data_IF_589449956011
#
_entry.id   IF_589449956011
#
_cell.length_a   1.000
_cell.length_b   1.000
_cell.length_c   1.000
_cell.angle_alpha   90.00
_cell.angle_beta   90.00
_cell.angle_gamma   90.00
#
_symmetry.space_group_name_H-M   'P 1'
#
loop_
_entity.id
_entity.type
_entity.pdbx_description
1 polymer ?
#
# COMPACT_ATOMS: atom_id res chain seq x y z
N UNK A 1 27.62 12.59 7.31
CA UNK A 1 26.73 11.77 6.72
C UNK A 1 26.49 11.90 5.56
N UNK A 2 26.58 10.33 4.89
CA UNK A 2 26.89 9.70 4.20
C UNK A 2 25.75 10.00 2.99
N UNK A 3 25.96 10.76 1.60
CA UNK A 3 24.61 10.91 1.00
C UNK A 3 24.08 9.55 0.25
N UNK A 4 23.24 9.83 0.62
CA UNK A 4 22.39 8.73 0.24
C UNK A 4 22.22 8.18 -1.27
N UNK A 5 22.69 7.84 -1.82
CA UNK A 5 22.61 7.76 -3.65
C UNK A 5 21.45 7.58 -3.89
N UNK A 6 20.35 8.80 -3.53
CA UNK A 6 19.38 9.02 -3.62
C UNK A 6 18.54 7.69 -5.51
N UNK A 7 19.20 7.62 -5.97
CA UNK A 7 19.64 6.83 -7.58
C UNK A 7 19.81 5.41 -6.92
N UNK A 8 19.34 4.42 -5.90
CA UNK A 8 19.63 3.53 -5.42
C UNK A 8 18.28 3.06 -5.03
N UNK A 9 17.40 4.46 -4.93
CA UNK A 9 15.68 3.96 -4.54
C UNK A 9 15.09 4.46 -5.78
N UNK A 10 14.13 3.32 -6.29
CA UNK A 10 13.16 3.45 -7.41
C UNK A 10 12.10 3.69 -7.08
N UNK A 11 11.23 4.68 -8.08
CA UNK A 11 9.64 4.50 -8.07
C UNK A 11 8.84 3.78 -7.96
N UNK A 12 7.98 3.31 -7.61
CA UNK A 12 6.93 1.70 -8.34
C UNK A 12 6.63 2.33 -9.67
N UNK A 13 6.68 3.58 -10.64
CA UNK A 13 6.63 3.92 -11.41
C UNK A 13 7.86 2.88 -12.42
N UNK A 14 9.19 3.12 -12.24
CA UNK A 14 10.37 2.76 -12.82
C UNK A 14 9.91 1.26 -12.57
N UNK A 15 9.72 1.11 -11.18
CA UNK A 15 9.32 -0.35 -11.21
C UNK A 15 8.57 -1.17 -11.89
N UNK A 16 7.90 -0.89 -12.16
CA UNK A 16 6.68 -1.23 -13.47
C UNK A 16 6.57 -0.82 -14.47
N UNK A 17 7.67 -0.16 -14.92
CA UNK A 17 8.13 0.07 -15.98
C UNK A 17 7.15 1.29 -16.61
N UNK A 18 6.48 1.95 -16.07
CA UNK A 18 5.81 3.66 -16.57
C UNK A 18 6.79 4.56 -16.28
N UNK A 19 8.03 4.15 -15.79
CA UNK A 19 8.99 5.64 -15.77
C UNK A 19 10.61 4.97 -16.15
N UNK A 20 11.70 6.09 -16.41
CA UNK A 20 12.67 5.16 -16.57
C UNK A 20 13.31 4.71 -15.23
N UNK A 21 14.30 3.49 -15.23
CA UNK A 21 15.35 3.37 -13.88
C UNK A 21 16.20 3.91 -13.51
N UNK A 22 16.96 4.69 -15.00
CA UNK A 22 18.23 5.35 -14.61
C UNK A 22 17.85 7.27 -13.95
N UNK A 23 16.63 7.88 -14.47
CA UNK A 23 16.29 9.09 -13.95
C UNK A 23 14.89 9.40 -13.47
N UNK A 24 14.04 7.96 -13.73
CA UNK A 24 12.72 8.21 -12.61
C UNK A 24 11.91 9.14 -13.87
N UNK A 25 12.49 9.65 -14.80
CA UNK A 25 11.26 10.35 -15.97
C UNK A 25 10.38 9.58 -16.54
N UNK A 26 9.03 10.12 -16.29
CA UNK A 26 7.97 9.35 -17.21
C UNK A 26 7.65 9.66 -18.58
N UNK A 27 7.17 8.67 -19.17
CA UNK A 27 6.87 9.13 -20.78
C UNK A 27 6.80 10.89 -21.10
N UNK A 28 5.66 11.06 -20.34
CA UNK A 28 5.25 12.81 -20.41
C UNK A 28 6.41 13.36 -20.66
N UNK A 29 7.38 12.99 -19.80
CA UNK A 29 8.59 13.70 -19.51
C UNK A 29 9.72 13.81 -20.60
N UNK A 30 9.93 12.83 -21.42
CA UNK A 30 10.75 12.40 -22.18
C UNK A 30 10.46 13.57 -23.39
N UNK A 31 11.87 13.78 -24.03
CA UNK A 31 11.56 14.30 -25.81
C UNK A 31 10.47 13.95 -26.33
N UNK A 32 9.70 14.91 -27.07
CA UNK A 32 8.69 14.12 -28.11
C UNK A 32 9.37 12.84 -28.91
N UNK A 33 8.36 11.89 -29.21
CA UNK A 33 8.58 10.73 -29.71
C UNK A 33 9.82 9.28 -29.33
N UNK A 34 10.51 10.27 -28.43
CA UNK A 34 11.36 8.87 -27.29
C UNK A 34 10.33 7.93 -26.05
N UNK A 35 10.67 6.74 -26.27
CA UNK A 35 9.91 5.91 -25.47
C UNK A 35 10.62 5.31 -24.84
N UNK A 36 10.07 4.48 -23.62
CA UNK A 36 10.87 4.04 -22.56
C UNK A 36 11.75 2.60 -23.36
N UNK A 37 13.02 1.74 -23.29
CA UNK A 37 13.10 0.84 -23.81
C UNK A 37 13.12 -0.12 -23.01
N UNK A 38 13.45 -1.27 -22.53
CA UNK A 38 13.07 -2.05 -21.72
C UNK A 38 14.85 -2.88 -21.80
N UNK A 39 15.15 -3.30 -21.00
CA UNK A 39 16.59 -4.14 -20.62
C UNK A 39 16.77 -5.24 -21.41
N UNK A 40 17.71 -5.14 -22.38
CA UNK A 40 17.38 -6.46 -23.48
C UNK A 40 18.00 -7.83 -22.62
N UNK A 41 17.71 -7.92 -21.55
CA UNK A 41 18.21 -9.21 -20.98
C UNK A 41 17.49 -9.35 -19.63
N UNK A 42 16.73 -8.29 -18.70
CA UNK A 42 15.92 -9.24 -17.34
C UNK A 42 14.53 -8.48 -18.19
N UNK A 43 14.21 -7.94 -19.39
CA UNK A 43 13.02 -7.05 -19.56
C UNK A 43 12.07 -6.40 -18.65
N UNK A 44 12.66 -5.92 -17.52
CA UNK A 44 11.74 -5.32 -16.33
C UNK A 44 11.86 -4.28 -15.95
N UNK A 45 13.83 -3.70 -16.18
CA UNK A 45 14.03 -2.31 -15.75
C UNK A 45 13.74 -1.70 -17.51
N UNK A 46 13.28 -0.13 -17.21
CA UNK A 46 13.24 0.33 -18.77
C UNK A 46 14.05 1.54 -18.63
N UNK A 47 14.31 1.96 -19.91
CA UNK A 47 15.72 3.10 -19.96
C UNK A 47 15.25 3.89 -20.90
N UNK A 48 14.65 5.80 -20.84
CA UNK A 48 14.95 6.62 -22.00
C UNK A 48 16.01 6.38 -23.08
N UNK A 49 17.20 5.76 -22.34
CA UNK A 49 18.65 5.60 -23.39
C UNK A 49 19.43 4.93 -22.74
N UNK A 50 20.63 5.21 -23.68
CA UNK A 50 21.71 4.37 -23.32
C UNK A 50 22.75 4.89 -21.96
N UNK A 51 22.58 6.40 -21.96
CA UNK A 51 23.43 6.80 -20.71
C UNK A 51 22.20 6.43 -19.80
N UNK A 52 21.50 6.46 -19.54
CA UNK A 52 20.78 5.72 -18.14
C UNK A 52 20.82 4.36 -18.05
N UNK A 53 20.54 3.84 -18.87
CA UNK A 53 20.98 1.98 -18.49
C UNK A 53 22.52 2.06 -17.98
N UNK A 54 23.58 2.39 -18.42
CA UNK A 54 24.90 2.59 -17.76
C UNK A 54 24.85 2.92 -16.84
N UNK A 55 24.12 4.50 -16.32
CA UNK A 55 24.27 4.55 -14.73
C UNK A 55 23.50 4.17 -14.09
N UNK A 56 23.14 3.61 -14.33
CA UNK A 56 22.02 1.90 -13.43
C UNK A 56 22.16 0.77 -13.40
N UNK A 57 23.48 0.81 -14.26
CA UNK A 57 24.40 -0.55 -14.41
C UNK A 57 24.54 -1.49 -13.09
N UNK A 58 25.30 -0.25 -12.01
CA UNK A 58 25.74 -0.79 -10.82
C UNK A 58 24.87 -1.35 -9.83
N UNK A 59 23.14 -0.76 -9.97
CA UNK A 59 22.72 -1.29 -9.00
C UNK A 59 21.58 -2.11 -9.57
N UNK A 60 21.18 -2.07 -10.81
CA UNK A 60 20.22 -3.06 -11.51
C UNK A 60 20.96 -4.16 -11.87
N UNK A 61 22.73 -4.02 -12.13
CA UNK A 61 23.19 -5.60 -12.50
C UNK A 61 23.24 -6.32 -11.11
N UNK A 62 22.87 -6.19 -10.39
CA UNK A 62 22.64 -6.98 -8.73
C UNK A 62 21.86 -8.02 -8.54
N UNK A 63 20.85 -7.29 -9.34
CA UNK A 63 19.52 -7.87 -9.55
C UNK A 63 19.08 -8.32 -11.00
N UNK A 64 19.45 -8.20 -12.16
CA UNK A 64 18.88 -8.17 -13.54
C UNK A 64 18.91 -9.70 -13.56
N UNK A 65 20.00 -10.54 -13.28
CA UNK A 65 20.31 -11.61 -13.79
C UNK A 65 18.99 -12.62 -13.07
N UNK A 66 19.02 -12.20 -11.45
CA UNK A 66 17.54 -12.62 -10.85
C UNK A 66 16.29 -12.85 -11.58
N UNK A 67 16.23 -11.33 -12.05
CA UNK A 67 14.63 -10.86 -12.68
C UNK A 67 14.97 -11.88 -13.87
N UNK A 68 15.75 -11.90 -14.69
CA UNK A 68 15.52 -13.11 -16.08
C UNK A 68 15.63 -14.36 -15.70
N UNK A 69 15.89 -14.57 -14.38
CA UNK A 69 15.33 -16.18 -14.12
C UNK A 69 14.25 -16.39 -13.26
N UNK A 70 13.77 -15.50 -13.03
CA UNK A 70 12.16 -15.59 -12.19
C UNK A 70 11.30 -15.24 -13.84
N UNK A 71 11.84 -14.58 -14.98
CA UNK A 71 10.92 -14.70 -16.18
C UNK A 71 11.28 -15.78 -17.12
N UNK A 72 12.42 -16.81 -16.69
CA UNK A 72 12.33 -18.05 -17.21
C UNK A 72 11.68 -18.84 -16.69
N UNK A 73 11.37 -18.85 -15.15
CA UNK A 73 10.50 -19.77 -14.63
C UNK A 73 9.06 -19.57 -14.81
N UNK A 74 8.78 -17.76 -14.98
CA UNK A 74 7.27 -18.25 -15.15
C UNK A 74 6.69 -18.27 -16.59
N UNK A 75 7.85 -18.55 -18.15
CA UNK A 75 7.74 -18.86 -19.15
C UNK A 75 7.33 -20.32 -18.81
N UNK A 76 8.65 -21.04 -18.29
CA UNK A 76 8.44 -22.57 -18.01
C UNK A 76 6.70 -23.04 -17.49
N UNK A 77 7.07 -22.57 -16.82
CA UNK A 77 5.37 -22.39 -15.73
C UNK A 77 4.27 -21.96 -15.97
N UNK A 78 4.06 -20.95 -17.03
CA UNK A 78 3.08 -20.94 -17.83
C UNK A 78 3.25 -21.63 -19.13
N UNK A 79 4.19 -22.41 -19.51
CA UNK A 79 3.68 -23.32 -20.80
C UNK A 79 3.43 -24.40 -20.40
N UNK A 80 3.81 -24.76 -19.81
CA UNK A 80 2.94 -25.95 -18.31
C UNK A 80 1.37 -25.34 -18.15
N UNK A 81 1.06 -24.94 -18.44
CA UNK A 81 -0.04 -24.09 -18.06
C UNK A 81 -0.91 -23.78 -19.12
N UNK A 82 -0.98 -23.57 -20.40
CA UNK A 82 -1.29 -22.88 -21.71
C UNK A 82 -1.30 -24.11 -22.32
N UNK A 83 -1.14 -25.65 -21.42
CA UNK A 83 -1.29 -26.73 -22.35
C UNK A 83 -2.56 -27.51 -22.02
N UNK A 84 -3.22 -26.48 -21.35
CA UNK A 84 -4.62 -27.20 -20.42
C UNK A 84 -5.46 -26.45 -19.42
N UNK A 85 -5.26 -25.12 -19.24
CA UNK A 85 -6.27 -24.16 -18.54
C UNK A 85 -6.87 -22.93 -19.57
N UNK A 86 -8.13 -22.93 -19.34
CA UNK A 86 -8.78 -21.97 -19.83
C UNK A 86 -8.41 -20.59 -19.46
N UNK A 87 -8.41 -19.18 -19.89
CA UNK A 87 -8.26 -18.43 -18.76
C UNK A 87 -9.38 -18.21 -18.20
N UNK A 88 -8.83 -18.18 -16.57
CA UNK A 88 -9.78 -17.81 -15.08
C UNK A 88 -10.67 -16.49 -15.31
N UNK A 89 -11.93 -16.86 -15.77
CA UNK A 89 -12.57 -16.35 -15.87
C UNK A 89 -13.36 -16.11 -14.62
N UNK A 90 -13.84 -15.13 -13.53
CA UNK A 90 -14.58 -14.57 -12.73
C UNK A 90 -13.25 -14.63 -11.51
N UNK A 91 -12.55 -13.52 -11.48
CA UNK A 91 -12.25 -12.02 -10.28
C UNK A 91 -12.75 -11.12 -10.25
N UNK A 92 -14.07 -11.53 -9.75
CA UNK A 92 -15.34 -10.53 -9.38
C UNK A 92 -14.27 -10.11 -8.35
N UNK A 93 -14.02 -8.35 -7.94
CA UNK A 93 -13.95 -7.71 -7.66
C UNK A 93 -12.62 -7.73 -6.46
N UNK A 94 -12.86 -9.37 -5.87
CA UNK A 94 -12.20 -9.73 -4.53
C UNK A 94 -10.43 -9.39 -4.64
N UNK A 95 -10.71 -8.36 -4.28
CA UNK A 95 -8.99 -7.97 -3.68
C UNK A 95 -7.98 -8.51 -4.31
N UNK A 96 -6.30 -7.42 -4.14
CA UNK A 96 -5.46 -8.25 -4.56
C UNK A 96 -4.56 -9.13 -4.53
N UNK A 97 -5.37 -10.14 -3.28
CA UNK A 97 -5.11 -10.75 -2.52
C UNK A 97 -4.50 -12.22 -2.76
N UNK A 98 -5.39 -13.02 -3.75
CA UNK A 98 -5.85 -14.35 -3.66
C UNK A 98 -4.88 -15.14 -4.70
N UNK A 99 -4.42 -14.54 -5.64
CA UNK A 99 -3.68 -15.20 -6.99
C UNK A 99 -2.34 -14.60 -6.51
N UNK A 100 -1.78 -13.74 -5.76
CA UNK A 100 -0.74 -13.18 -6.00
C UNK A 100 0.38 -14.12 -4.85
N UNK A 101 -0.11 -14.88 -3.34
CA UNK A 101 0.86 -15.55 -2.93
C UNK A 101 1.64 -16.50 -3.70
N UNK A 102 1.10 -17.38 -4.07
CA UNK A 102 2.01 -18.54 -4.31
C UNK A 102 2.80 -18.35 -5.67
N UNK A 103 2.16 -17.42 -6.80
CA UNK A 103 3.01 -16.53 -7.46
C UNK A 103 3.91 -16.07 -6.91
N UNK A 104 3.94 -14.92 -6.47
CA UNK A 104 5.11 -14.27 -6.02
C UNK A 104 6.07 -15.26 -4.92
N UNK A 105 5.41 -16.47 -4.13
CA UNK A 105 5.98 -17.29 -3.35
C UNK A 105 7.32 -18.60 -3.84
N UNK A 106 6.74 -18.34 -5.53
CA UNK A 106 7.70 -19.21 -7.07
C UNK A 106 8.45 -18.18 -7.31
N UNK A 107 8.31 -16.70 -7.62
CA UNK A 107 8.94 -15.81 -8.04
C UNK A 107 9.98 -15.26 -7.61
N UNK A 108 9.66 -15.59 -5.57
CA UNK A 108 10.46 -15.05 -4.56
C UNK A 108 11.59 -16.31 -4.73
N UNK A 109 11.07 -17.74 -4.66
CA UNK A 109 11.98 -18.48 -4.60
C UNK A 109 12.73 -18.54 -5.81
N UNK A 110 12.64 -18.82 -6.92
CA UNK A 110 13.58 -18.33 -8.04
C UNK A 110 14.40 -17.31 -8.06
N UNK A 111 14.12 -16.30 -7.55
CA UNK A 111 14.79 -14.44 -7.54
C UNK A 111 15.73 -14.85 -6.16
N UNK A 112 15.55 -15.26 -5.13
CA UNK A 112 16.42 -15.74 -3.94
C UNK A 112 17.45 -16.94 -4.70
N UNK A 113 17.18 -17.77 -5.43
CA UNK A 113 18.00 -18.81 -5.73
C UNK A 113 19.29 -18.29 -6.85
N UNK A 114 18.57 -17.46 -7.22
CA UNK A 114 19.32 -16.91 -8.60
C UNK A 114 20.43 -15.76 -7.85
N UNK A 115 19.89 -15.53 -7.03
CA UNK A 115 21.03 -14.44 -6.24
C UNK A 115 21.77 -14.98 -4.84
N UNK A 116 21.68 -16.57 -5.09
CA UNK A 116 22.32 -17.11 -3.95
C UNK A 116 22.42 -16.69 -2.46
N UNK A 117 20.99 -15.97 -2.46
CA UNK A 117 20.58 -15.32 -0.91
C UNK A 117 18.91 -15.17 -1.01
N UNK A 118 18.38 -14.68 0.46
CA UNK A 118 17.25 -13.93 0.48
C UNK A 118 17.46 -12.87 -0.10
N UNK A 119 16.50 -12.24 -0.72
CA UNK A 119 16.20 -10.81 -1.23
C UNK A 119 16.42 -9.87 0.00
N UNK A 120 17.05 -8.86 0.00
CA UNK A 120 16.97 -7.74 0.75
C UNK A 120 15.37 -7.08 0.49
N UNK A 121 14.89 -5.83 1.49
CA UNK A 121 13.74 -4.98 1.40
C UNK A 121 13.97 -4.64 0.22
N UNK A 122 14.47 -3.66 -0.34
CA UNK A 122 14.32 -3.41 -1.96
C UNK A 122 14.33 -4.12 -2.68
N UNK A 123 14.94 -5.02 -3.06
CA UNK A 123 14.74 -6.53 -3.60
C UNK A 123 13.59 -6.71 -3.66
N UNK A 124 12.86 -7.50 -3.10
CA UNK A 124 11.50 -7.74 -3.27
C UNK A 124 10.43 -6.64 -3.50
N UNK A 125 11.14 -5.30 -3.63
CA UNK A 125 10.30 -4.77 -4.22
C UNK A 125 9.57 -5.00 -6.19
N UNK A 126 11.06 -5.39 -6.65
CA UNK A 126 10.89 -5.93 -7.99
C UNK A 126 10.31 -7.09 -7.97
N UNK A 127 9.73 -7.79 -7.53
CA UNK A 127 9.05 -9.15 -7.41
C UNK A 127 7.36 -8.52 -7.18
N UNK A 128 7.06 -7.95 -5.98
CA UNK A 128 5.84 -7.02 -5.80
C UNK A 128 5.32 -6.66 -6.56
N UNK A 129 6.00 -5.44 -7.47
CA UNK A 129 5.17 -4.77 -8.21
C UNK A 129 5.97 -5.02 -9.93
N UNK A 130 6.50 -6.67 -9.74
CA UNK A 130 6.24 -6.55 -11.33
C UNK A 130 4.98 -6.31 -12.18
N UNK A 131 5.95 -5.90 -13.37
CA UNK A 131 4.53 -5.58 -14.13
C UNK A 131 3.68 -6.95 -15.06
N UNK A 132 2.30 -7.00 -14.57
CA UNK A 132 1.40 -7.88 -14.63
C UNK A 132 0.36 -7.07 -15.25
N UNK A 133 -0.46 -7.84 -15.96
CA UNK A 133 -1.81 -7.68 -16.05
C UNK A 133 -2.75 -7.76 -14.82
N UNK A 134 -3.65 -6.44 -14.23
CA UNK A 134 -4.12 -6.58 -13.13
C UNK A 134 -5.34 -7.31 -12.92
N UNK A 135 -6.03 -7.60 -14.15
CA UNK A 135 -6.92 -8.54 -14.29
C UNK A 135 -7.08 -10.14 -14.69
N UNK A 136 -5.89 -10.56 -15.63
CA UNK A 136 -5.29 -11.76 -15.81
C UNK A 136 -3.96 -12.29 -15.28
N UNK A 137 -3.72 -11.56 -14.48
CA UNK A 137 -2.11 -11.72 -13.85
C UNK A 137 -1.07 -11.90 -14.69
N UNK A 138 -1.47 -11.92 -16.01
CA UNK A 138 -0.44 -12.56 -17.03
C UNK A 138 0.91 -11.71 -16.51
N UNK A 139 2.32 -11.97 -16.38
CA UNK A 139 3.37 -10.84 -16.28
C UNK A 139 3.52 -10.76 -17.81
N UNK A 140 4.10 -9.52 -17.92
CA UNK A 140 4.94 -8.54 -18.75
C UNK A 140 6.02 -9.14 -19.88
N UNK A 141 6.56 -10.64 -19.44
CA UNK A 141 7.66 -11.64 -19.24
C UNK A 141 7.17 -12.17 -20.62
N UNK A 142 5.87 -12.58 -20.67
CA UNK A 142 5.30 -13.35 -21.46
C UNK A 142 4.21 -13.31 -22.60
N UNK A 143 4.00 -11.86 -22.38
CA UNK A 143 3.36 -10.56 -23.49
C UNK A 143 4.16 -10.58 -24.69
N UNK A 144 3.64 -10.17 -25.57
CA UNK A 144 4.73 -9.21 -26.56
C UNK A 144 5.05 -7.44 -25.86
N UNK A 145 5.85 -6.82 -25.97
CA UNK A 145 6.26 -5.84 -25.95
C UNK A 145 5.43 -5.06 -26.09
N UNK A 146 4.96 -4.01 -25.24
CA UNK A 146 3.98 -2.58 -25.32
C UNK A 146 2.84 -3.45 -25.26
N UNK A 147 2.48 -5.33 -24.67
CA UNK A 147 0.70 -4.79 -24.67
C UNK A 147 0.20 -4.65 -23.36
N UNK A 148 1.29 -4.26 -22.51
CA UNK A 148 0.35 -3.81 -21.06
C UNK A 148 0.34 -2.43 -21.33
N UNK A 149 -1.05 -2.02 -21.34
CA UNK A 149 -1.37 -0.40 -21.38
C UNK A 149 -1.55 -0.16 -19.80
N UNK A 150 -0.94 1.12 -19.15
CA UNK A 150 -1.02 1.67 -18.02
C UNK A 150 -2.30 2.57 -17.84
N UNK A 151 -3.07 1.82 -16.56
CA UNK A 151 -3.85 3.21 -16.40
C UNK A 151 -3.57 4.59 -16.37
N UNK A 152 -5.03 5.37 -17.34
CA UNK A 152 -4.26 6.43 -17.60
C UNK A 152 -4.36 7.20 -16.12
N UNK A 153 -4.90 7.20 -14.90
CA UNK A 153 -5.12 7.89 -13.31
C UNK A 153 -4.01 7.76 -12.88
N UNK A 154 -3.82 6.52 -12.28
CA UNK A 154 -2.61 6.22 -11.55
C UNK A 154 -1.49 6.01 -11.89
N UNK A 155 -0.99 5.53 -13.51
CA UNK A 155 -0.11 4.83 -14.13
C UNK A 155 0.79 3.73 -13.48
N UNK A 156 0.31 3.50 -12.30
CA UNK A 156 0.61 1.88 -11.44
C UNK A 156 0.14 0.85 -11.52
N UNK A 157 -1.07 0.74 -12.22
CA UNK A 157 -1.80 -0.33 -12.32
C UNK A 157 -1.72 -0.64 -14.25
N UNK A 158 -1.37 -1.73 -14.75
CA UNK A 158 -1.10 -2.02 -15.77
C UNK A 158 -2.20 -3.30 -16.51
N UNK A 159 -2.82 -3.10 -17.82
CA UNK A 159 -3.87 -4.63 -18.08
C UNK A 159 -3.42 -4.59 -19.44
N UNK A 160 -3.42 -5.76 -19.87
CA UNK A 160 -3.39 -5.87 -21.26
C UNK A 160 -4.29 -5.38 -22.11
N UNK A 161 -3.96 -4.90 -23.67
CA UNK A 161 -4.80 -3.97 -24.36
C UNK A 161 -5.92 -5.16 -24.70
N UNK A 162 -6.83 -4.18 -25.44
CA UNK A 162 -8.44 -5.11 -25.46
C UNK A 162 -9.46 -5.28 -24.66
N UNK A 163 -10.14 -6.16 -24.43
CA UNK A 163 -10.93 -6.64 -23.15
C UNK A 163 -10.41 -6.17 -21.89
N UNK A 164 -9.79 -6.40 -21.16
CA UNK A 164 -8.75 -6.28 -20.23
C UNK A 164 -8.27 -4.41 -20.03
N UNK A 165 -7.90 -4.12 -20.94
CA UNK A 165 -7.86 -2.31 -20.41
C UNK A 165 -9.17 -1.68 -20.23
N UNK A 166 -10.28 -2.41 -21.71
CA UNK A 166 -11.58 -2.02 -21.78
C UNK A 166 -12.19 -1.94 -19.96
N UNK A 167 -12.05 -3.10 -19.49
CA UNK A 167 -12.27 -3.42 -17.98
C UNK A 167 -11.39 -2.64 -16.93
N UNK A 168 -10.05 -2.43 -16.68
CA UNK A 168 -9.62 -1.73 -16.04
C UNK A 168 -10.32 0.36 -15.89
N UNK A 169 -10.68 0.25 -17.40
CA UNK A 169 -10.97 2.13 -17.46
C UNK A 169 -12.26 1.65 -16.99
N UNK A 170 -13.20 0.84 -16.41
CA UNK A 170 -14.38 1.33 -16.21
C UNK A 170 -14.50 0.44 -14.69
N UNK A 171 -13.75 -0.11 -14.28
CA UNK A 171 -13.77 -1.01 -13.11
C UNK A 171 -12.72 -0.41 -12.40
N UNK A 172 -11.57 0.15 -12.37
CA UNK A 172 -10.43 1.28 -11.77
C UNK A 172 -10.21 2.15 -11.60
N UNK A 173 -10.56 2.87 -13.01
CA UNK A 173 -10.17 4.15 -13.56
C UNK A 173 -11.17 5.00 -12.97
N UNK A 174 -10.66 6.15 -12.06
CA UNK A 174 -11.67 6.97 -11.83
C UNK A 174 -12.05 6.60 -9.91
N UNK A 175 -12.21 5.21 -9.88
CA UNK A 175 -12.32 4.63 -8.22
C UNK A 175 -11.48 5.27 -7.29
N UNK A 176 -12.05 4.72 -5.64
CA UNK A 176 -10.79 5.17 -5.05
C UNK A 176 -9.37 4.40 -4.74
N UNK A 177 -9.32 3.06 -5.39
CA UNK A 177 -8.09 2.62 -5.65
C UNK A 177 -7.03 3.14 -6.94
N UNK A 178 -7.59 3.83 -7.78
CA UNK A 178 -7.23 5.00 -8.09
C UNK A 178 -6.34 6.03 -7.81
N UNK A 179 -7.14 6.32 -7.21
CA UNK A 179 -6.84 7.90 -6.35
C UNK A 179 -6.07 6.99 -5.63
N UNK A 180 -5.87 6.78 -4.37
CA UNK A 180 -4.72 6.04 -4.38
C UNK A 180 -3.57 5.96 -4.60
N UNK A 181 -3.37 5.26 -5.50
CA UNK A 181 -2.38 4.89 -6.32
C UNK A 181 -1.51 6.04 -7.03
N UNK A 182 -2.54 7.14 -7.67
CA UNK A 182 -1.94 8.35 -8.45
C UNK A 182 -1.79 8.91 -6.87
N UNK A 183 -1.85 8.78 -5.55
CA UNK A 183 -1.61 9.60 -4.58
C UNK A 183 -0.11 9.01 -4.03
N UNK A 184 0.12 7.54 -4.41
CA UNK A 184 1.13 7.07 -3.98
C UNK A 184 2.33 7.31 -4.85
N UNK A 185 2.17 7.62 -6.33
CA UNK A 185 2.59 7.87 -7.25
C UNK A 185 3.41 9.37 -7.45
N UNK A 186 2.62 10.21 -6.62
CA UNK A 186 2.47 11.60 -6.80
C UNK A 186 3.65 11.66 -5.73
N UNK A 187 3.30 11.29 -4.18
CA UNK A 187 4.03 11.33 -3.30
C UNK A 187 5.80 10.71 -3.37
N UNK A 188 5.73 9.50 -4.22
CA UNK A 188 7.36 9.17 -4.33
C UNK A 188 7.63 9.97 -5.34
N UNK A 189 7.37 10.27 -6.18
CA UNK A 189 7.76 11.72 -7.21
C UNK A 189 8.64 12.54 -6.31
N UNK A 190 7.99 13.66 -5.52
CA UNK A 190 8.37 14.16 -4.25
C UNK A 190 9.72 13.89 -4.07
N UNK A 191 9.50 13.04 -3.16
CA UNK A 191 10.46 12.43 -2.27
C UNK A 191 11.37 11.78 -2.81
N UNK A 192 11.45 10.90 -4.03
CA UNK A 192 12.52 10.26 -4.83
C UNK A 192 13.05 10.80 -5.42
N UNK A 193 12.49 11.63 -6.43
CA UNK A 193 12.91 12.93 -7.80
C UNK A 193 12.83 13.92 -7.30
N UNK A 194 12.56 14.61 -6.32
CA UNK A 194 12.44 15.92 -6.15
C UNK A 194 13.59 16.09 -4.98
N UNK A 195 13.78 15.17 -4.51
CA UNK A 195 14.96 14.98 -2.91
C UNK A 195 14.74 15.53 -1.86
N UNK A 196 13.15 15.67 -1.79
CA UNK A 196 12.06 16.55 -0.61
C UNK A 196 11.51 15.81 0.51
N UNK A 197 12.67 14.70 0.59
CA UNK A 197 12.21 13.83 1.69
C UNK A 197 13.73 13.20 2.28
N UNK A 198 13.52 12.36 3.64
CA UNK A 198 14.74 11.33 3.34
C UNK A 198 14.32 10.31 2.81
N UNK A 199 14.25 9.75 1.83
CA UNK A 199 14.71 8.27 1.49
C UNK A 199 14.66 7.27 2.04
N UNK A 200 14.84 7.15 3.38
CA UNK A 200 15.28 5.89 4.53
C UNK A 200 13.68 5.83 4.90
N UNK A 201 12.62 6.06 4.52
CA UNK A 201 11.24 5.78 5.40
C UNK A 201 10.12 4.78 3.98
N UNK A 202 11.11 4.85 2.43
CA UNK A 202 10.44 4.19 1.97
C UNK A 202 10.11 3.04 2.25
N UNK A 203 8.35 2.61 2.95
CA UNK A 203 8.10 1.47 2.99
C UNK A 203 6.72 1.60 1.91
N UNK A 204 6.70 0.07 1.76
CA UNK A 204 5.62 -0.70 1.09
C UNK A 204 3.91 0.28 0.61
N UNK A 205 4.01 0.53 -0.55
CA UNK A 205 2.58 0.32 -1.03
C UNK A 205 1.65 1.81 0.00
N UNK A 206 2.20 2.61 0.54
CA UNK A 206 1.71 4.03 1.67
C UNK A 206 2.43 4.90 0.93
N UNK A 207 1.47 6.21 0.29
CA UNK A 207 2.36 7.60 0.14
C UNK A 207 3.29 8.16 0.97
N UNK A 208 4.00 8.27 1.00
CA UNK A 208 5.39 9.30 1.50
C UNK A 208 4.29 10.45 2.25
N UNK A 209 4.59 10.50 4.03
CA UNK A 209 3.62 11.10 4.37
C UNK A 209 3.98 11.80 5.39
N UNK A 210 4.52 12.73 5.76
CA UNK A 210 4.90 13.70 6.82
C UNK A 210 4.04 13.28 8.06
N UNK A 211 4.62 13.41 9.19
CA UNK A 211 4.62 13.33 10.17
C UNK A 211 4.85 14.03 11.41
N UNK A 212 4.04 15.43 12.02
CA UNK A 212 4.43 16.01 12.97
C UNK A 212 5.89 15.49 13.98
N UNK A 213 7.27 15.77 14.28
CA UNK A 213 8.37 15.43 15.19
C UNK A 213 8.39 15.86 16.11
N UNK A 214 7.82 17.35 16.39
CA UNK A 214 8.03 17.89 17.77
C UNK A 214 6.14 17.89 18.66
N UNK A 215 6.61 17.60 20.19
CA UNK A 215 5.49 17.83 20.88
C UNK A 215 4.61 19.13 20.35
N UNK A 216 3.97 19.65 21.09
CA UNK A 216 2.95 20.60 20.73
C UNK A 216 3.29 21.70 22.16
N UNK A 217 3.99 22.63 22.10
CA UNK A 217 4.84 23.20 23.59
C UNK A 217 3.81 23.85 24.83
N UNK A 218 2.64 24.40 23.74
CA UNK A 218 1.30 24.81 24.80
C UNK A 218 -0.04 23.65 24.69
N UNK A 219 -0.83 23.61 26.02
CA UNK A 219 -1.96 23.00 26.01
C UNK A 219 -3.02 23.70 25.12
N UNK A 220 -3.13 22.88 24.01
CA UNK A 220 -4.29 23.76 22.98
C UNK A 220 -6.19 23.03 23.72
N UNK A 221 -7.16 24.57 23.62
CA UNK A 221 -8.29 24.35 24.20
C UNK A 221 -9.03 23.31 23.59
N UNK A 222 -8.98 23.47 22.14
CA UNK A 222 -9.45 22.72 21.19
C UNK A 222 -8.69 22.49 19.93
N UNK A 223 -9.12 21.35 19.17
CA UNK A 223 -8.25 20.68 18.26
C UNK A 223 -8.64 21.69 16.82
N UNK A 224 -8.11 22.41 15.98
CA UNK A 224 -8.23 23.11 14.65
C UNK A 224 -9.55 21.97 13.98
N UNK A 225 -10.33 22.70 12.64
CA UNK A 225 -11.35 21.87 12.30
C UNK A 225 -11.63 21.48 10.97
N UNK A 226 -10.15 22.00 10.43
CA UNK A 226 -9.81 20.91 9.55
C UNK A 226 -8.54 20.66 8.98
N UNK A 227 -7.97 20.18 7.71
CA UNK A 227 -6.67 19.82 7.58
C UNK A 227 -5.45 20.88 7.21
N UNK A 228 -6.15 22.07 6.94
CA UNK A 228 -5.56 23.27 6.06
C UNK A 228 -4.90 23.49 7.71
N UNK A 229 -5.99 24.13 8.57
CA UNK A 229 -5.91 24.62 9.65
C UNK A 229 -4.57 23.81 10.89
N UNK A 230 -5.06 22.66 10.62
CA UNK A 230 -4.17 21.45 11.43
C UNK A 230 -2.74 21.49 11.14
N UNK A 231 -2.23 21.44 9.81
CA UNK A 231 -1.06 21.37 9.09
C UNK A 231 -0.55 22.83 9.85
N UNK A 232 -1.34 23.70 9.21
CA UNK A 232 -0.39 25.38 9.29
C UNK A 232 -0.15 25.24 11.01
N UNK A 233 -1.12 24.84 12.13
CA UNK A 233 -1.18 24.92 13.37
C UNK A 233 0.16 23.76 13.65
N UNK A 234 0.39 22.92 12.93
CA UNK A 234 1.57 21.93 13.22
C UNK A 234 2.71 22.38 12.61
N UNK A 235 2.47 23.71 11.99
CA UNK A 235 3.59 24.17 11.15
C UNK A 235 4.32 23.35 10.19
N UNK A 236 3.33 22.23 9.53
CA UNK A 236 3.44 21.71 8.37
C UNK A 236 4.17 22.38 7.22
N UNK A 237 5.35 21.53 6.79
CA UNK A 237 5.98 22.20 5.77
C UNK A 237 5.08 22.20 4.59
N UNK A 238 5.12 23.38 3.26
CA UNK A 238 4.54 23.87 2.03
C UNK A 238 4.40 22.44 1.99
N UNK A 239 3.00 21.64 1.53
CA UNK A 239 2.68 20.50 0.86
C UNK A 239 2.10 20.89 -0.39
N UNK A 240 2.68 20.25 -1.47
CA UNK A 240 1.96 19.85 -2.30
C UNK A 240 0.31 19.35 -2.17
N UNK A 241 -0.50 19.69 -2.83
CA UNK A 241 -1.97 18.92 -2.58
C UNK A 241 -1.71 17.23 -2.00
N UNK A 242 -1.20 16.26 -2.75
CA UNK A 242 -1.13 15.19 -2.80
C UNK A 242 -0.55 14.61 -1.52
N UNK A 243 1.18 15.47 -1.40
CA UNK A 243 1.40 15.08 0.42
C UNK A 243 0.10 15.34 1.21
N UNK A 244 -0.26 16.11 1.73
CA UNK A 244 -1.85 17.12 2.27
C UNK A 244 -2.69 15.64 2.35
N UNK A 245 -3.00 15.20 1.35
CA UNK A 245 -3.95 14.12 1.42
C UNK A 245 -3.38 12.84 1.77
N UNK A 246 -2.26 12.46 1.90
CA UNK A 246 -1.32 11.60 2.73
C UNK A 246 -1.27 11.47 3.93
N UNK A 247 -0.53 12.72 4.09
CA UNK A 247 -0.56 13.23 5.47
C UNK A 247 -1.45 12.84 6.27
N UNK A 248 -2.93 13.88 6.08
CA UNK A 248 -4.32 13.73 6.53
C UNK A 248 -4.93 12.20 6.72
N UNK A 249 -4.56 11.39 5.94
CA UNK A 249 -5.12 9.50 6.05
C UNK A 249 -4.07 8.74 6.87
N UNK A 250 -3.29 9.39 7.28
CA UNK A 250 -2.16 8.75 8.18
C UNK A 250 -2.68 9.38 10.13
N UNK A 251 -2.64 10.51 9.87
CA UNK A 251 -3.15 11.24 10.60
C UNK A 251 -4.57 11.29 11.27
N UNK A 252 -5.43 11.15 10.57
CA UNK A 252 -7.25 10.75 10.79
C UNK A 252 -7.22 9.82 12.14
N UNK A 253 -6.44 8.55 11.99
CA UNK A 253 -6.73 7.89 13.09
C UNK A 253 -6.47 8.00 14.83
N UNK A 254 -5.18 8.95 14.77
CA UNK A 254 -4.45 9.50 16.26
C UNK A 254 -5.50 11.03 16.84
N UNK A 255 -5.76 11.50 15.25
CA UNK A 255 -6.97 12.75 16.11
C UNK A 255 -8.39 12.30 15.90
N UNK A 256 -8.98 11.33 15.59
CA UNK A 256 -9.95 10.85 15.44
C UNK A 256 -9.45 10.65 17.11
N UNK A 257 -8.84 9.33 17.55
CA UNK A 257 -8.54 8.55 18.91
C UNK A 257 -8.86 10.39 20.09
N UNK A 258 -7.81 11.41 19.95
CA UNK A 258 -7.84 12.26 20.57
C UNK A 258 -9.04 12.87 20.38
N UNK A 259 -9.93 13.38 19.91
CA UNK A 259 -11.17 13.69 19.71
C UNK A 259 -12.03 13.21 20.85
N UNK A 260 -12.36 12.05 20.17
CA UNK A 260 -13.07 10.72 21.33
C UNK A 260 -12.65 10.71 22.76
N UNK A 261 -11.53 11.30 22.90
CA UNK A 261 -10.85 11.24 24.34
C UNK A 261 -11.48 12.26 24.93
N UNK A 262 -11.59 13.70 24.57
CA UNK A 262 -11.53 14.90 24.58
C UNK A 262 -12.86 14.89 25.00
N UNK A 263 -13.87 14.04 24.30
CA UNK A 263 -15.48 14.48 24.32
C UNK A 263 -15.37 13.19 25.60
N UNK A 264 -15.40 12.59 25.71
CA UNK A 264 -15.27 11.14 26.81
C UNK A 264 -14.88 11.74 28.49
N UNK A 265 -13.82 12.60 28.17
CA UNK A 265 -13.36 12.82 29.37
C UNK A 265 -13.51 14.16 29.91
N UNK A 266 -14.56 14.86 29.15
CA UNK A 266 -15.18 16.39 29.82
C UNK A 266 -14.46 17.60 29.11
N UNK A 267 -13.90 17.26 28.13
CA UNK A 267 -12.72 18.36 27.29
C UNK A 267 -10.78 18.20 27.67
N UNK A 268 -10.41 19.07 26.86
CA UNK A 268 -8.70 18.79 26.58
C UNK A 268 -7.96 18.97 27.37
N UNK A 269 -8.31 20.10 29.02
CA UNK A 269 -7.70 20.06 30.03
C UNK A 269 -7.49 18.45 30.80
N UNK A 270 -8.56 17.56 30.97
CA UNK A 270 -8.93 16.67 31.43
C UNK A 270 -8.32 15.37 30.88
N UNK A 271 -8.32 15.85 29.27
CA UNK A 271 -7.03 14.74 28.49
C UNK A 271 -5.67 14.87 28.92
N UNK A 272 -5.28 16.38 28.72
CA UNK A 272 -4.25 16.70 29.29
C UNK A 272 -3.30 16.62 30.71
N UNK A 273 -3.99 15.90 31.69
CA UNK A 273 -3.46 15.93 32.82
C UNK A 273 -3.38 14.04 32.92
N UNK A 274 -3.55 13.44 31.86
CA UNK A 274 -3.23 12.08 31.82
C UNK A 274 -1.61 11.72 31.67
N UNK A 275 -1.25 11.00 32.77
CA UNK A 275 0.06 10.78 32.08
C UNK A 275 0.00 8.93 32.30
N UNK A 276 -0.93 8.46 31.86
CA UNK A 276 -1.41 7.22 31.54
C UNK A 276 -2.82 7.14 30.75
N UNK A 277 -2.81 5.99 29.83
CA UNK A 277 -4.23 6.09 29.46
C UNK A 277 -4.03 4.80 28.47
N UNK A 278 -5.48 4.07 28.61
CA UNK A 278 -5.64 2.54 27.88
C UNK A 278 -6.42 2.99 27.00
N UNK A 279 -6.30 2.33 25.34
CA UNK A 279 -7.17 2.90 24.57
C UNK A 279 -7.87 1.57 24.00
N UNK A 280 -9.01 1.29 23.81
CA UNK A 280 -9.26 -0.26 23.69
C UNK A 280 -9.85 0.71 22.21
N UNK A 281 -9.61 -0.17 21.01
CA UNK A 281 -9.83 -0.18 19.54
C UNK A 281 -10.86 -1.27 18.99
N UNK A 282 -12.07 -1.16 19.07
CA UNK A 282 -12.97 -2.02 18.05
C UNK A 282 -13.00 -1.89 17.12
N UNK A 283 -12.65 -2.89 16.44
CA UNK A 283 -13.64 -2.90 14.54
C UNK A 283 -12.40 -2.91 13.64
N UNK A 284 -10.77 -2.93 14.69
CA UNK A 284 -9.82 -2.66 14.22
C UNK A 284 -9.85 -3.24 12.50
N UNK A 285 -9.40 -2.78 11.73
CA UNK A 285 -8.86 -3.09 10.04
C UNK A 285 -7.61 -2.84 10.14
N UNK A 286 -6.87 -3.27 8.52
CA UNK A 286 -5.66 -3.12 8.32
C UNK A 286 -5.32 -1.66 7.55
N UNK A 287 -6.19 -0.72 7.83
CA UNK A 287 -6.75 1.04 8.01
C UNK A 287 -6.05 1.71 9.47
N UNK A 288 -6.53 1.23 10.03
CA UNK A 288 -6.50 1.54 11.19
C UNK A 288 -5.02 1.23 11.78
N UNK A 289 -4.97 -0.32 12.00
CA UNK A 289 -3.33 -0.70 11.96
C UNK A 289 -2.73 -0.14 11.37
N UNK A 290 -2.53 0.24 10.47
CA UNK A 290 -1.71 1.12 9.45
C UNK A 290 -1.15 2.58 10.35
N UNK A 291 -2.46 3.16 10.09
CA UNK A 291 -2.51 4.63 10.63
C UNK A 291 -1.93 4.73 12.08
N UNK A 292 -1.80 3.67 12.91
CA UNK A 292 -0.88 3.56 14.38
C UNK A 292 0.22 3.31 13.65
N UNK A 293 1.45 3.90 12.57
CA UNK A 293 2.44 4.37 12.26
C UNK A 293 2.63 6.09 12.80
N UNK A 294 1.62 6.47 12.61
CA UNK A 294 1.58 8.26 13.33
C UNK A 294 0.84 8.06 15.01
N UNK A 295 1.13 6.72 15.51
CA UNK A 295 0.53 6.71 16.91
C UNK A 295 1.47 7.66 17.73
N UNK A 296 2.49 8.45 17.40
CA UNK A 296 3.29 9.24 18.28
C UNK A 296 2.76 10.58 17.99
N UNK A 297 1.91 10.91 16.89
CA UNK A 297 1.52 12.40 17.23
C UNK A 297 0.48 12.45 18.65
N UNK A 298 -0.34 11.29 18.84
CA UNK A 298 -0.82 11.15 19.93
C UNK A 298 -0.01 11.68 21.59
N UNK A 299 1.50 11.15 21.31
CA UNK A 299 2.18 11.89 23.11
C UNK A 299 2.96 13.31 22.46
N UNK A 300 2.57 13.31 20.91
CA UNK A 300 3.01 15.63 20.42
C UNK A 300 2.27 15.91 21.37
N UNK A 301 0.71 15.56 21.41
CA UNK A 301 -0.48 16.73 21.45
C UNK A 301 -0.35 16.31 22.95
N UNK A 302 -0.08 15.31 23.63
CA UNK A 302 -0.33 15.22 25.04
C UNK A 302 0.89 14.56 25.80
N UNK A 303 1.80 15.71 25.80
CA UNK A 303 3.04 15.61 26.52
C UNK A 303 3.57 15.03 27.79
N UNK A 304 1.80 15.73 28.53
CA UNK A 304 2.41 15.11 29.66
C UNK A 304 2.01 13.09 29.96
N UNK A 305 1.33 12.77 28.88
CA UNK A 305 1.52 10.67 28.53
C UNK A 305 2.45 10.83 28.30
N UNK A 306 2.65 9.44 29.55
CA UNK A 306 4.33 8.94 29.90
C UNK A 306 4.02 7.36 29.57
N UNK A 307 2.53 6.71 29.14
CA UNK A 307 1.82 5.39 29.07
C UNK A 307 1.27 5.76 28.20
N UNK A 308 0.87 5.00 26.83
CA UNK A 308 -0.25 4.89 25.91
C UNK A 308 -0.30 3.22 25.71
N UNK A 309 -1.31 2.75 25.99
CA UNK A 309 -1.42 0.87 26.05
C UNK A 309 -2.64 0.99 24.93
N UNK A 310 -2.70 0.60 23.27
CA UNK A 310 -3.37 0.64 22.55
C UNK A 310 -4.08 -1.10 22.52
N UNK A 311 -5.05 -1.36 22.89
CA UNK A 311 -5.57 -2.60 22.90
C UNK A 311 -6.50 -2.87 21.61
N UNK A 312 -6.01 -3.60 20.37
CA UNK A 312 -6.92 -3.62 19.22
C UNK A 312 -7.35 -4.72 19.28
N UNK A 313 -8.67 -4.62 18.96
CA UNK A 313 -9.58 -5.51 18.97
C UNK A 313 -10.58 -5.77 17.30
N UNK A 314 -10.03 -6.83 16.33
CA UNK A 314 -10.79 -6.92 15.35
C UNK A 314 -12.12 -7.26 15.36
N UNK A 315 -12.45 -6.81 14.15
CA UNK A 315 -14.10 -6.67 13.78
C UNK A 315 -14.41 -8.39 13.88
N UNK A 316 -15.14 -8.91 14.75
CA UNK A 316 -16.03 -10.05 15.03
C UNK A 316 -16.64 -10.91 13.48
N UNK A 317 -15.51 -11.83 13.00
CA UNK A 317 -16.14 -12.40 11.81
C UNK A 317 -14.51 -12.64 10.99
N UNK A 318 -13.64 -11.45 10.93
CA UNK A 318 -12.50 -11.39 10.51
C UNK A 318 -11.76 -12.70 11.02
N UNK A 319 -11.62 -13.47 11.02
CA UNK A 319 -10.99 -14.63 11.89
C UNK A 319 -9.77 -14.73 10.67
N UNK A 320 -8.77 -14.17 10.35
CA UNK A 320 -7.31 -14.93 9.83
C UNK A 320 -7.22 -16.19 10.55
N UNK A 321 -6.35 -17.03 9.55
CA UNK A 321 -6.24 -18.03 10.19
C UNK A 321 -5.35 -17.92 11.26
N UNK A 322 -4.84 -18.34 12.76
CA UNK A 322 -4.73 -17.95 13.33
C UNK A 322 -3.23 -18.86 13.37
N UNK A 323 -1.76 -18.07 13.27
CA UNK A 323 -0.81 -18.96 12.98
C UNK A 323 -0.77 -19.73 14.06
N UNK A 324 -0.56 -20.97 13.87
CA UNK A 324 -0.60 -22.07 14.40
C UNK A 324 0.82 -22.05 15.24
N UNK A 325 0.39 -22.02 16.71
CA UNK A 325 1.57 -21.66 17.65
C UNK A 325 2.33 -23.46 17.50
N UNK A 326 3.48 -23.58 17.35
CA UNK A 326 4.29 -24.61 17.89
C UNK A 326 4.17 -24.31 18.98
N UNK A 327 3.13 -25.26 19.89
CA UNK A 327 3.52 -25.43 21.03
C UNK A 327 4.78 -26.39 21.06
N UNK A 328 5.68 -25.59 21.55
CA UNK A 328 6.73 -26.41 22.65
C UNK A 328 5.98 -27.00 23.47
N UNK A 329 6.31 -28.25 23.72
CA UNK A 329 6.19 -29.46 25.08
C UNK A 329 7.11 -28.65 26.15
N UNK A 330 6.26 -28.14 27.02
CA UNK A 330 7.21 -27.97 28.44
C UNK A 330 6.34 -29.72 29.19
N UNK A 331 7.34 -30.51 29.69
CA UNK A 331 7.04 -31.64 30.60
C UNK A 331 6.31 -31.47 32.21
N UNK A 332 5.05 -32.03 32.28
CA UNK A 332 4.95 -31.99 33.84
C UNK A 332 4.66 -31.30 34.29
N UNK A 333 3.25 -30.41 35.03
CA UNK A 333 2.68 -30.63 36.23
C UNK A 333 1.54 -30.98 36.79
N UNK A 334 1.09 -31.42 37.60
CA UNK A 334 0.15 -32.25 37.76
C UNK A 334 -1.27 -31.97 37.98
N UNK A 335 -2.25 -33.76 37.56
CA UNK A 335 -3.11 -33.55 37.89
C UNK A 335 -4.49 -32.03 38.63
N UNK A 336 -5.19 -30.88 37.83
CA UNK A 336 -6.34 -30.68 38.42
C UNK A 336 -7.27 -31.43 36.96
N UNK A 337 -8.45 -31.80 37.18
CA UNK A 337 -9.62 -31.71 36.66
C UNK A 337 -10.66 -30.84 35.65
N UNK A 338 -10.54 -30.86 34.68
CA UNK A 338 -11.35 -29.78 34.04
C UNK A 338 -13.10 -29.76 34.27
N UNK A 339 -13.66 -28.44 33.97
CA UNK A 339 -15.30 -29.04 33.93
C UNK A 339 -15.77 -28.78 32.65
N UNK A 340 -17.03 -29.73 32.31
CA UNK A 340 -17.24 -29.85 31.03
C UNK A 340 -17.27 -29.23 30.21
N UNK A 341 -16.35 -29.36 28.78
CA UNK A 341 -16.07 -28.54 27.31
C UNK A 341 -18.02 -28.17 26.81
N UNK A 342 -18.54 -27.07 26.94
CA UNK A 342 -19.32 -26.29 26.20
C UNK A 342 -18.72 -26.58 24.89
N UNK A 343 -19.87 -27.86 24.22
CA UNK A 343 -19.42 -27.28 22.89
C UNK A 343 -19.59 -26.28 21.75
N UNK A 344 -18.98 -25.99 21.03
CA UNK A 344 -18.92 -24.36 20.22
C UNK A 344 -20.11 -24.67 19.40
N UNK A 345 -20.68 -23.61 19.39
CA UNK A 345 -22.18 -23.69 18.92
C UNK A 345 -22.04 -22.97 17.34
N UNK A 346 -21.99 -24.07 16.42
CA UNK A 346 -21.95 -23.84 14.77
C UNK A 346 -22.82 -24.88 14.13
N UNK A 347 -23.91 -24.47 14.60
CA UNK A 347 -25.24 -25.42 13.31
C UNK A 347 -26.06 -23.95 12.66
N UNK A 348 -24.84 -23.90 11.44
CA UNK A 348 -25.41 -23.32 10.13
C UNK A 348 -27.18 -23.41 10.55
N UNK A 349 -28.12 -22.80 10.38
CA UNK A 349 -29.30 -22.27 9.86
C UNK A 349 -29.41 -21.42 9.32
N UNK A 350 -29.54 -21.23 7.77
CA UNK A 350 -30.19 -20.35 6.42
C UNK A 350 -31.53 -20.13 6.69
N UNK A 351 -31.73 -18.65 7.02
CA UNK A 351 -32.89 -17.78 7.25
C UNK A 351 -32.71 -17.62 5.86
N UNK A 352 -34.08 -18.29 4.77
CA UNK A 352 -34.94 -17.61 3.68
C UNK A 352 -34.77 -16.10 3.44
N UNK A 353 -34.68 -16.02 2.44
CA UNK A 353 -35.25 -14.62 2.02
C UNK A 353 -36.01 -13.46 2.39
N UNK A 354 -35.94 -12.36 3.09
CA UNK A 354 -36.98 -11.49 3.52
C UNK A 354 -37.06 -10.64 2.16
N UNK A 355 -37.69 -10.51 1.43
CA UNK A 355 -37.49 -9.12 0.38
C UNK A 355 -37.48 -7.49 1.21
N UNK A 356 -36.75 -6.76 1.24
CA UNK A 356 -36.81 -5.69 1.54
C UNK A 356 -37.63 -4.32 0.38
N UNK A 357 -38.82 -3.94 0.67
CA UNK A 357 -39.29 -2.98 -0.11
C UNK A 357 -38.41 -1.42 -0.17
N UNK A 358 -38.90 -1.27 -1.09
CA UNK A 358 -37.81 0.69 -1.39
C UNK A 358 -38.24 1.45 -0.53
N UNK A 359 -36.85 2.20 -0.07
CA UNK A 359 -37.00 3.63 0.15
C UNK A 359 -36.84 4.31 -0.62
N UNK A 360 -37.30 5.43 -0.62
CA UNK A 360 -37.22 6.45 -2.65
C UNK A 360 -35.90 7.17 -2.32
N UNK A 361 -35.04 7.17 -2.95
CA UNK A 361 -34.15 8.12 -3.01
C UNK A 361 -34.46 9.38 -3.55
N UNK A 362 -34.20 10.73 -2.63
CA UNK A 362 -34.02 11.74 -3.20
C UNK A 362 -32.92 12.37 -3.70
N UNK A 363 -33.16 12.74 -5.16
CA UNK A 363 -31.69 13.02 -6.08
C UNK A 363 -31.23 14.64 -5.47
N UNK A 364 -30.04 15.10 -5.30
CA UNK A 364 -29.11 16.11 -5.23
C UNK A 364 -29.52 16.79 -7.00
N UNK A 365 -29.44 18.18 -6.84
CA UNK A 365 -29.68 18.54 -8.12
C UNK A 365 -28.07 18.86 -8.37
N UNK A 366 -27.76 18.85 -9.77
CA UNK A 366 -26.26 19.36 -10.52
C UNK A 366 -26.13 20.60 -10.15
N UNK A 367 -24.95 20.93 -9.20
CA UNK A 367 -23.92 22.07 -9.46
C UNK A 367 -24.48 23.10 -10.66
N UNK A 368 -24.66 24.58 -9.97
CA UNK A 368 -24.39 25.39 -12.09
C UNK A 368 -23.20 25.91 -11.83
N UNK A 369 -23.04 26.46 -12.96
CA UNK A 369 -21.65 26.64 -13.75
C UNK A 369 -20.90 27.98 -12.81
N UNK A 370 -19.51 28.22 -12.73
CA UNK A 370 -18.87 29.23 -12.22
C UNK A 370 -18.90 30.77 -12.42
N UNK A 371 -18.84 31.58 -11.65
CA UNK A 371 -19.61 32.92 -12.58
C UNK A 371 -18.00 33.30 -13.29
N UNK A 372 -18.51 34.65 -13.44
CA UNK A 372 -17.33 34.74 -15.44
C UNK A 372 -16.55 35.79 -14.71
#
# INVERSE_FOLDING_TARGET
>A
MASTDHRSIKTKAAITGGACMGCLAEPSELPPGATLTPCPRCRRAHYCGRACATADAPIHGTVCAALAAVNAHLLDAGRARVGGAAPVAGVDGGGFEPMSLPVASASGAAFARALGRPPGVKEREYLLYEPRCYLCHVPAALLPAGSLLPCSGCHLIVACAGAHAGAMATGHTGGVTCGLLALVRATERITVVDGRADASAVGLAQPHAWLPDAPVEEPWAALPDGWAEYFAWRRAPDFVPAFAVAASDLLSVPLTILHALVAALGGAPAVHARSELTVHLAGVSDYELRALFAREELLHLLPRLQTLRLALFPRRGCCHPAPRRLLAKTPRATRARPPAARRPCCSSAVPTRRRWRGATGRAYPPAGPPPT
#
